data_IF_356266648518
#
_entry.id   IF_356266648518
#
_cell.length_a   1.000
_cell.length_b   1.000
_cell.length_c   1.000
_cell.angle_alpha   90.00
_cell.angle_beta   90.00
_cell.angle_gamma   90.00
#
_symmetry.space_group_name_H-M   'P 1'
#
loop_
_entity.id
_entity.type
_entity.pdbx_description
1 polymer ?
#
# COMPACT_ATOMS: atom_id res chain seq x y z
N UNK A 1 -14.53 -0.11 10.72
CA UNK A 1 -13.62 1.10 9.80
C UNK A 1 -13.01 -0.12 8.65
N UNK A 2 -13.32 0.72 7.57
CA UNK A 2 -12.94 0.35 6.32
C UNK A 2 -11.23 -0.03 5.87
N UNK A 3 -10.51 -1.24 5.41
CA UNK A 3 -9.42 -0.83 4.44
C UNK A 3 -9.45 -0.39 3.59
N UNK A 4 -8.05 0.50 3.90
CA UNK A 4 -8.02 1.57 2.50
C UNK A 4 -7.37 0.78 1.09
N UNK A 5 -6.53 0.05 1.62
CA UNK A 5 -5.39 -0.78 0.55
C UNK A 5 -5.33 -2.03 0.31
N UNK A 6 -5.89 -3.18 1.23
CA UNK A 6 -5.36 -4.44 1.37
C UNK A 6 -6.91 -5.30 1.37
N UNK A 7 -7.15 -6.23 0.71
CA UNK A 7 -7.50 -7.40 1.00
C UNK A 7 -9.36 -6.95 -0.37
N UNK A 8 -10.13 -7.68 -0.85
CA UNK A 8 -11.13 -7.60 -1.88
C UNK A 8 -12.09 -6.56 -1.58
N UNK A 9 -12.17 -6.34 -0.54
CA UNK A 9 -13.42 -5.36 -0.16
C UNK A 9 -12.94 -3.76 0.34
N UNK A 10 -11.57 -3.49 0.35
CA UNK A 10 -10.91 -2.13 0.36
C UNK A 10 -11.40 -1.13 -0.60
N UNK A 11 -11.13 -0.04 -0.33
CA UNK A 11 -11.59 0.97 -1.02
C UNK A 11 -10.54 1.39 -2.12
N UNK A 12 -9.86 0.83 -2.25
CA UNK A 12 -8.50 0.50 -3.37
C UNK A 12 -9.11 -1.03 -4.07
N UNK A 13 -9.80 -1.96 -3.86
CA UNK A 13 -10.36 -2.96 -4.64
C UNK A 13 -11.89 -2.36 -5.56
N UNK A 14 -12.22 -1.62 -4.61
CA UNK A 14 -14.11 -1.68 -5.30
C UNK A 14 -13.88 -0.04 -5.83
N UNK A 15 -12.78 1.17 -5.77
CA UNK A 15 -12.60 2.46 -6.73
C UNK A 15 -11.78 2.00 -7.69
N UNK A 16 -10.54 0.99 -7.29
CA UNK A 16 -9.60 1.21 -8.41
C UNK A 16 -9.19 -0.18 -8.71
N UNK A 17 -10.09 -1.40 -8.67
CA UNK A 17 -9.43 -2.82 -9.34
C UNK A 17 -8.50 -3.56 -8.60
N UNK A 18 -8.00 -2.95 -7.93
CA UNK A 18 -6.36 -3.31 -7.52
C UNK A 18 -6.31 -3.02 -5.89
N UNK A 19 -5.91 -4.27 -5.11
CA UNK A 19 -5.87 -3.96 -4.05
C UNK A 19 -4.44 -5.28 -3.54
N UNK A 20 -3.60 -4.87 -2.24
CA UNK A 20 -2.60 -5.41 -1.57
C UNK A 20 -3.17 -7.04 -0.66
N UNK A 21 -2.57 -7.97 -1.07
CA UNK A 21 -3.01 -9.28 -0.59
C UNK A 21 -3.35 -9.57 0.79
N UNK A 22 -3.98 -9.68 1.15
CA UNK A 22 -4.68 -9.93 3.11
C UNK A 22 -3.59 -10.54 3.36
N UNK A 23 -3.46 -10.44 5.15
CA UNK A 23 -2.12 -11.28 5.54
C UNK A 23 -1.44 -10.70 6.41
N UNK A 24 -0.47 -10.99 7.41
CA UNK A 24 0.24 -10.24 8.06
C UNK A 24 1.52 -8.97 7.00
N UNK A 25 1.89 -7.70 7.78
CA UNK A 25 2.37 -6.84 7.71
C UNK A 25 4.26 -7.03 7.66
N UNK A 26 4.16 -8.77 6.28
CA UNK A 26 5.22 -8.24 6.50
C UNK A 26 5.79 -7.72 5.31
N UNK A 27 7.55 -7.67 4.94
CA UNK A 27 7.94 -7.16 3.89
C UNK A 27 7.75 -6.58 2.49
N UNK A 28 6.97 -7.80 2.54
CA UNK A 28 6.25 -7.96 0.73
C UNK A 28 5.12 -7.09 1.04
N UNK A 29 4.14 -6.99 1.76
CA UNK A 29 2.71 -6.18 1.83
C UNK A 29 3.83 -4.65 2.00
N UNK A 30 4.95 -4.46 3.31
CA UNK A 30 4.79 -3.46 3.22
C UNK A 30 5.32 -2.49 1.87
N UNK A 31 6.08 -3.63 1.09
CA UNK A 31 6.36 -3.01 0.15
C UNK A 31 5.11 -2.46 -1.36
N UNK A 32 4.14 -3.48 -1.01
CA UNK A 32 3.09 -3.07 -1.60
C UNK A 32 2.32 -1.80 -1.49
N UNK A 33 1.99 -1.53 -0.11
CA UNK A 33 1.28 -0.56 0.17
C UNK A 33 2.45 0.72 -0.11
N UNK A 34 3.71 0.81 0.22
CA UNK A 34 4.61 1.85 -0.17
C UNK A 34 4.22 1.85 -1.46
N UNK A 35 4.03 1.18 -2.90
CA UNK A 35 3.91 1.53 -4.07
C UNK A 35 2.07 2.42 -4.03
N UNK A 36 1.38 1.66 -3.17
CA UNK A 36 0.03 2.33 -3.85
C UNK A 36 -0.12 3.52 -2.81
N UNK A 37 0.86 4.68 -1.60
CA UNK A 37 0.99 5.44 -0.95
C UNK A 37 2.14 6.68 -2.11
N UNK A 38 2.67 6.12 -2.70
CA UNK A 38 3.64 6.47 -3.77
C UNK A 38 3.01 7.15 -4.84
N UNK A 39 2.05 6.27 -5.48
CA UNK A 39 0.79 6.51 -6.41
C UNK A 39 0.04 7.62 -5.76
N UNK A 40 -0.43 7.44 -4.75
CA UNK A 40 -1.54 8.56 -3.62
C UNK A 40 -0.89 9.75 -3.80
N UNK A 41 0.66 9.69 -3.62
CA UNK A 41 1.29 11.62 -3.07
C UNK A 41 1.00 11.60 -3.95
N UNK A 42 1.78 11.37 -5.47
CA UNK A 42 2.02 11.84 -6.74
C UNK A 42 0.82 12.29 -7.48
N UNK A 43 -0.58 12.23 -7.28
CA UNK A 43 -2.21 12.02 -7.76
C UNK A 43 -2.45 13.56 -6.83
N UNK A 44 -1.67 13.43 -5.44
CA UNK A 44 -2.52 14.07 -4.72
C UNK A 44 -3.40 13.90 -3.88
N UNK A 45 -4.38 12.71 -3.72
CA UNK A 45 -5.49 12.26 -3.22
C UNK A 45 -5.19 10.75 -2.99
N UNK A 46 -5.76 10.26 -1.51
CA UNK A 46 -6.40 8.92 -1.32
C UNK A 46 -7.30 8.87 -1.01
N UNK A 47 -8.16 7.62 -0.55
CA UNK A 47 -9.09 7.61 0.45
C UNK A 47 -9.12 7.49 2.17
N UNK A 48 -10.31 7.63 2.37
CA UNK A 48 -10.13 8.14 4.06
C UNK A 48 -10.71 6.38 4.37
N UNK A 49 -11.48 5.92 5.63
CA UNK A 49 -12.06 5.25 6.09
C UNK A 49 -13.49 4.40 5.52
N UNK A 50 -14.15 5.77 5.37
CA UNK A 50 -15.59 5.41 4.52
C UNK A 50 -15.54 5.94 2.92
N UNK A 51 -14.02 5.52 2.11
CA UNK A 51 -13.78 5.57 1.42
C UNK A 51 -14.10 6.91 -0.11
N UNK A 52 -14.22 8.00 0.51
CA UNK A 52 -14.24 9.02 0.55
C UNK A 52 -12.72 9.70 0.18
N UNK A 53 -12.95 10.57 -1.06
CA UNK A 53 -11.13 11.03 -1.29
C UNK A 53 -11.37 11.84 -0.55
N UNK A 54 -9.75 12.23 -0.26
CA UNK A 54 -9.05 13.28 0.93
C UNK A 54 -7.89 13.72 -0.13
N UNK A 55 -7.19 14.88 0.35
CA UNK A 55 -6.20 15.16 0.13
C UNK A 55 -4.70 14.44 0.49
N UNK A 56 -3.86 13.90 -0.10
CA UNK A 56 -2.47 13.16 0.23
C UNK A 56 -1.57 14.03 0.73
N UNK A 57 -1.49 14.68 1.16
CA UNK A 57 -0.56 15.42 1.48
C UNK A 57 0.91 15.13 2.17
N UNK A 58 2.21 15.30 1.72
CA UNK A 58 3.24 15.21 2.86
C UNK A 58 3.35 14.54 4.13
N UNK A 59 2.70 15.00 5.17
CA UNK A 59 2.29 14.48 6.66
C UNK A 59 1.34 13.18 6.39
N UNK A 60 0.56 13.24 5.64
CA UNK A 60 -0.26 12.01 5.88
C UNK A 60 0.35 10.88 5.36
N UNK A 61 0.97 11.12 4.21
CA UNK A 61 1.66 9.85 3.27
C UNK A 61 2.82 9.50 4.44
N UNK A 62 3.53 10.41 4.98
CA UNK A 62 4.83 10.07 5.65
C UNK A 62 4.08 9.06 7.26
N UNK A 63 2.97 9.57 7.48
CA UNK A 63 2.09 9.38 8.27
C UNK A 63 1.73 7.77 8.21
N UNK A 64 0.87 7.50 6.92
CA UNK A 64 1.00 6.51 6.57
C UNK A 64 2.08 5.17 6.69
N UNK A 65 3.17 5.49 5.91
CA UNK A 65 4.20 5.04 5.78
C UNK A 65 4.53 4.41 6.85
N UNK A 66 4.51 5.54 7.83
CA UNK A 66 5.24 4.71 9.21
C UNK A 66 4.42 3.57 9.87
N UNK A 67 3.05 4.28 9.46
CA UNK A 67 2.09 3.13 10.19
C UNK A 67 2.05 1.74 9.95
N UNK A 68 2.64 1.26 8.54
CA UNK A 68 3.17 0.13 8.35
C UNK A 68 4.04 -0.88 9.24
N UNK A 69 4.98 0.20 9.57
CA UNK A 69 6.03 -0.53 10.70
C UNK A 69 5.59 -0.77 12.25
N UNK A 70 4.66 0.07 12.63
CA UNK A 70 3.78 -0.01 13.70
C UNK A 70 2.86 -1.11 13.56
N UNK A 71 2.22 -1.45 12.85
CA UNK A 71 1.04 -2.91 12.48
C UNK A 71 2.26 -4.24 12.38
N UNK A 72 3.71 -4.32 11.73
CA UNK A 72 4.43 -5.03 11.40
C UNK A 72 4.49 -5.65 13.33
N UNK A 73 5.16 -4.40 13.99
CA UNK A 73 5.97 -5.01 14.94
C UNK A 73 4.19 -5.09 16.03
N UNK A 74 3.04 -4.43 15.68
CA UNK A 74 2.33 -5.06 16.60
C UNK A 74 1.64 -6.39 16.61
N UNK A 75 2.15 -6.84 15.24
CA UNK A 75 1.68 -8.65 14.64
C UNK A 75 2.69 -9.58 15.61
N UNK A 76 4.01 -9.56 15.48
CA UNK A 76 5.53 -10.28 15.95
C UNK A 76 5.62 -11.08 15.27
N UNK A 77 5.13 -10.60 13.76
CA UNK A 77 5.40 -11.70 12.38
C UNK A 77 6.39 -10.88 11.41
N UNK A 78 7.49 -11.27 11.01
CA UNK A 78 8.07 -11.01 10.29
C UNK A 78 9.33 -10.13 10.53
N UNK A 79 10.03 -9.28 9.23
CA UNK A 79 11.80 -8.56 9.21
C UNK A 79 10.92 -7.30 9.33
N UNK A 80 10.54 -7.28 10.73
CA UNK A 80 10.00 -5.37 10.98
C UNK A 80 11.19 -4.71 10.70
N UNK A 81 12.66 -5.07 10.71
CA UNK A 81 13.46 -3.99 10.55
C UNK A 81 13.82 -3.45 9.55
N UNK A 82 13.83 -4.76 8.11
CA UNK A 82 13.76 -4.12 7.02
C UNK A 82 13.04 -3.68 6.74
N UNK A 83 11.38 -3.76 6.90
CA UNK A 83 10.40 -2.86 7.06
C UNK A 83 10.36 -1.31 6.95
N UNK A 84 11.15 -1.40 8.45
CA UNK A 84 11.49 -0.10 8.63
C UNK A 84 12.59 0.92 7.89
N UNK A 85 13.72 -0.15 7.56
CA UNK A 85 14.67 0.31 6.84
C UNK A 85 14.06 0.97 5.40
N UNK A 86 12.94 0.29 4.68
CA UNK A 86 12.71 0.54 3.37
C UNK A 86 11.46 1.44 3.45
N UNK A 87 10.56 1.75 4.91
CA UNK A 87 9.44 2.83 4.87
C UNK A 87 10.45 4.33 5.09
N UNK A 88 11.90 4.46 6.09
CA UNK A 88 12.47 5.42 5.84
C UNK A 88 12.86 6.03 4.57
N UNK A 89 13.69 4.51 3.67
CA UNK A 89 14.30 5.47 2.50
C UNK A 89 13.22 5.90 1.54
N UNK A 90 12.10 5.47 1.76
CA UNK A 90 10.99 5.47 0.74
C UNK A 90 10.17 7.04 0.81
N UNK A 91 10.18 7.28 2.45
CA UNK A 91 9.69 8.91 2.79
C UNK A 91 11.13 10.01 2.67
N UNK A 92 12.04 9.22 2.90
CA UNK A 92 13.29 10.33 2.05
C UNK A 92 13.10 10.46 0.62
N UNK A 93 12.99 9.67 0.09
CA UNK A 93 13.78 9.20 -1.41
C UNK A 93 12.37 9.68 -2.39
N UNK A 94 11.16 9.49 -1.65
CA UNK A 94 10.13 9.36 -2.80
C UNK A 94 9.96 8.48 -3.67
N UNK A 95 10.83 7.69 -3.46
CA UNK A 95 11.18 6.41 -4.41
C UNK A 95 11.06 5.29 -3.74
N UNK A 96 10.29 4.16 -4.55
CA UNK A 96 10.36 2.50 -4.06
C UNK A 96 11.67 2.15 -4.59
N UNK A 97 12.56 1.68 -4.14
CA UNK A 97 13.87 0.62 -4.84
C UNK A 97 13.35 -0.49 -5.65
N UNK A 98 13.99 -0.96 -7.21
CA UNK A 98 13.70 -1.56 -7.55
C UNK A 98 13.81 -2.70 -7.01
N UNK A 99 13.89 -3.66 -6.13
CA UNK A 99 13.64 -4.99 -5.66
C UNK A 99 12.10 -4.95 -4.40
N UNK A 100 12.05 -4.00 -3.74
CA UNK A 100 11.02 -3.60 -3.51
C UNK A 100 9.67 -3.89 -4.20
N UNK A 101 9.98 -3.02 -5.87
CA UNK A 101 8.91 -2.66 -6.56
C UNK A 101 8.51 -3.95 -7.06
N UNK A 102 9.28 -4.78 -7.21
CA UNK A 102 9.05 -6.51 -7.93
C UNK A 102 8.40 -7.29 -6.79
N UNK A 103 8.69 -6.89 -5.31
CA UNK A 103 8.03 -7.51 -4.06
C UNK A 103 6.54 -6.66 -4.34
N UNK A 104 6.51 -5.46 -4.77
CA UNK A 104 5.02 -4.75 -4.55
C UNK A 104 4.27 -5.69 -5.86
N UNK A 105 4.67 -5.79 -6.75
CA UNK A 105 4.10 -6.29 -8.04
C UNK A 105 3.45 -7.41 -7.72
N UNK A 106 4.19 -8.71 -6.74
CA UNK A 106 3.70 -9.73 -6.45
C UNK A 106 2.59 -10.20 -5.56
N UNK A 107 1.98 -8.53 -4.80
CA UNK A 107 1.55 -8.68 -3.78
C UNK A 107 0.30 -7.80 -3.54
N UNK A 108 0.21 -7.41 -5.16
CA UNK A 108 -0.76 -6.32 -5.72
C UNK A 108 -1.49 -7.01 -6.59
N UNK A 109 -2.97 -7.69 -6.11
CA UNK A 109 -4.30 -7.99 -7.13
C UNK A 109 -4.91 -6.94 -7.52
N UNK A 110 -4.65 -7.57 -8.65
CA UNK A 110 -5.54 -6.64 -9.92
C UNK A 110 -6.69 -7.78 -10.39
N UNK A 111 -8.07 -6.99 -10.06
CA UNK A 111 -9.04 -7.76 -10.25
C UNK A 111 -9.50 -7.54 -11.85
N UNK A 112 -9.79 -8.13 -12.83
CA UNK A 112 -9.57 -8.53 -14.33
C UNK A 112 -10.98 -7.93 -14.28
N UNK A 113 -10.95 -6.87 -15.60
CA UNK A 113 -12.31 -6.52 -15.78
C UNK A 113 -12.99 -7.53 -16.74
N UNK A 114 -14.58 -8.05 -16.53
CA UNK A 114 -15.27 -9.02 -17.57
C UNK A 114 -15.09 -8.20 -19.08
N UNK A 115 -14.60 -7.09 -19.57
CA UNK A 115 -14.08 -6.85 -20.80
C UNK A 115 -12.49 -7.23 -20.90
N UNK A 116 -11.50 -7.63 -20.16
CA UNK A 116 -10.86 -8.25 -20.70
C UNK A 116 -10.40 -9.56 -20.83
N UNK A 117 -11.75 -10.20 -20.96
CA UNK A 117 -11.93 -11.39 -21.73
C UNK A 117 -12.38 -11.77 -23.07
N UNK A 118 -12.32 -10.42 -23.63
CA UNK A 118 -13.46 -10.61 -25.18
C UNK A 118 -12.39 -10.48 -26.44
N UNK A 119 -11.45 -11.05 -26.36
CA UNK A 119 -10.61 -10.77 -27.11
C UNK A 119 -9.99 -12.51 -27.79
#
# INVERSE_FOLDING_TARGET
>A
MTNIYMGRNSCYAVNEGMYVTSGPMDLGRVAAHLFLHLRDFRRGWTYDHDCKRIDMDKELFEARCRYLVRICRDQGLGDCDSAEDLVNDVVRTLKLPKWAEEMAVRNIIRIKSITDFST
#
